data_IF_678972645761
#
_entry.id   IF_678972645761
#
_cell.length_a   1.000
_cell.length_b   1.000
_cell.length_c   1.000
_cell.angle_alpha   90.00
_cell.angle_beta   90.00
_cell.angle_gamma   90.00
#
_symmetry.space_group_name_H-M   'P 1'
#
loop_
_entity.id
_entity.type
_entity.pdbx_description
1 polymer ?
#
# COMPACT_ATOMS: atom_id res chain seq x y z
N UNK A 1 54.74 6.87 -30.33
CA UNK A 1 53.58 7.87 -28.88
C UNK A 1 52.75 6.37 -28.78
N UNK A 2 52.74 5.98 -27.92
CA UNK A 2 52.13 5.03 -27.61
C UNK A 2 50.79 5.83 -26.34
N UNK A 3 49.67 5.77 -27.12
CA UNK A 3 48.51 6.35 -26.37
C UNK A 3 47.49 5.39 -25.69
N UNK A 4 47.60 5.38 -24.27
CA UNK A 4 46.82 4.31 -23.30
C UNK A 4 45.38 4.35 -23.55
N UNK A 5 44.48 3.43 -23.44
CA UNK A 5 42.94 3.92 -23.24
C UNK A 5 42.74 4.18 -21.82
N UNK A 6 42.12 5.25 -21.80
CA UNK A 6 41.67 5.24 -20.37
C UNK A 6 40.35 4.73 -20.21
N UNK A 7 40.42 3.86 -18.93
CA UNK A 7 39.82 2.96 -18.23
C UNK A 7 38.58 3.71 -17.51
N UNK A 8 37.39 3.19 -18.51
CA UNK A 8 35.67 3.34 -17.79
C UNK A 8 35.81 2.60 -16.49
N UNK A 9 36.22 3.45 -14.95
CA UNK A 9 35.50 2.99 -14.28
C UNK A 9 34.10 2.99 -14.15
N UNK A 10 33.76 1.90 -13.80
CA UNK A 10 32.29 1.02 -13.63
C UNK A 10 32.05 1.78 -12.40
N UNK A 11 31.11 2.93 -11.99
CA UNK A 11 30.59 2.97 -10.55
C UNK A 11 30.19 1.89 -9.95
N UNK A 12 30.36 0.81 -9.13
CA UNK A 12 29.74 0.18 -8.42
C UNK A 12 29.02 0.98 -7.66
N UNK A 13 27.16 0.83 -7.80
CA UNK A 13 26.38 1.40 -6.77
C UNK A 13 26.30 0.73 -5.74
N UNK A 14 26.83 1.19 -5.10
CA UNK A 14 26.45 0.34 -3.51
C UNK A 14 25.27 0.18 -3.10
N UNK A 15 24.78 -1.24 -2.42
CA UNK A 15 22.85 -0.96 -2.24
C UNK A 15 22.57 -0.97 -1.32
N UNK A 16 21.75 0.10 -0.60
CA UNK A 16 21.64 0.58 0.81
C UNK A 16 21.32 -0.26 1.42
N UNK A 17 22.25 0.13 2.47
CA UNK A 17 22.17 -0.98 3.53
C UNK A 17 20.71 -1.45 4.02
N UNK A 18 20.88 -3.33 4.23
CA UNK A 18 19.26 -3.53 5.13
C UNK A 18 18.69 -3.01 6.30
N UNK A 19 17.72 -2.50 6.60
CA UNK A 19 17.36 -2.09 7.62
C UNK A 19 16.42 -3.51 8.33
N UNK A 20 16.01 -3.34 9.27
CA UNK A 20 14.72 -4.36 9.65
C UNK A 20 13.77 -3.48 10.85
N UNK A 21 12.55 -3.54 11.20
CA UNK A 21 11.74 -3.70 12.19
C UNK A 21 10.52 -3.85 12.51
N UNK A 22 10.67 -3.84 14.37
CA UNK A 22 8.84 -4.76 14.50
C UNK A 22 8.10 -3.87 13.56
N UNK A 23 6.43 -4.80 13.37
CA UNK A 23 5.45 -4.19 13.29
C UNK A 23 4.34 -5.19 13.32
N UNK A 24 3.77 -4.80 14.35
CA UNK A 24 3.02 -5.96 15.65
C UNK A 24 4.27 -6.93 15.78
N UNK A 25 3.77 -7.93 15.37
CA UNK A 25 4.20 -9.51 16.02
C UNK A 25 5.48 -9.70 14.46
N UNK A 26 5.43 -9.26 13.45
CA UNK A 26 6.10 -8.88 12.21
C UNK A 26 7.51 -8.30 12.38
N UNK A 27 8.36 -8.60 11.65
CA UNK A 27 9.58 -8.01 11.42
C UNK A 27 9.85 -8.15 9.71
N UNK A 28 10.12 -6.91 9.72
CA UNK A 28 9.90 -5.60 8.51
C UNK A 28 11.26 -5.31 8.14
N UNK A 29 11.52 -6.11 6.71
CA UNK A 29 13.28 -5.56 6.34
C UNK A 29 12.61 -4.60 4.96
N UNK A 30 13.66 -3.77 5.03
CA UNK A 30 13.88 -2.57 4.18
C UNK A 30 14.92 -2.01 3.24
N UNK A 31 14.83 -1.54 2.85
CA UNK A 31 16.60 -0.27 2.99
C UNK A 31 16.09 1.25 2.41
N UNK A 32 16.87 1.93 1.71
CA UNK A 32 16.27 3.47 1.49
C UNK A 32 15.82 3.72 0.19
N UNK A 33 15.85 2.86 -0.23
CA UNK A 33 14.64 2.69 -1.69
C UNK A 33 13.36 3.28 -2.13
N UNK A 34 12.83 2.10 -0.92
CA UNK A 34 11.33 2.11 -0.42
C UNK A 34 10.96 3.06 1.21
N UNK A 35 10.04 3.35 1.12
CA UNK A 35 8.90 3.94 2.70
C UNK A 35 9.15 3.44 3.52
N UNK A 36 10.17 4.03 4.68
CA UNK A 36 10.40 3.21 5.98
C UNK A 36 9.10 2.98 6.23
N UNK A 37 8.77 1.19 6.98
CA UNK A 37 7.23 1.23 7.76
C UNK A 37 6.92 1.93 8.95
N UNK A 38 5.67 2.93 9.13
CA UNK A 38 5.35 3.62 9.55
C UNK A 38 4.88 2.84 10.84
N UNK A 39 4.84 2.60 12.18
CA UNK A 39 3.97 1.98 13.19
C UNK A 39 2.67 2.60 13.36
N UNK A 40 2.63 3.88 13.23
CA UNK A 40 0.90 3.99 12.82
C UNK A 40 -0.09 3.26 12.16
N UNK A 41 0.73 2.78 10.84
CA UNK A 41 -0.27 2.00 10.26
C UNK A 41 -0.90 0.62 10.67
N UNK A 42 0.36 0.17 11.73
CA UNK A 42 -0.64 -1.03 12.39
C UNK A 42 -1.85 -1.23 12.47
N UNK A 43 -2.51 -0.08 12.68
CA UNK A 43 -3.63 0.06 12.98
C UNK A 43 -4.90 0.26 12.10
N UNK A 44 -4.48 0.65 10.36
CA UNK A 44 -4.83 0.16 9.31
C UNK A 44 -4.62 -1.36 9.26
N UNK A 45 -3.57 -2.70 9.34
CA UNK A 45 -3.94 -4.08 9.70
C UNK A 45 -4.64 -4.40 10.60
N UNK A 46 -4.76 -4.00 11.69
CA UNK A 46 -5.72 -4.03 12.73
C UNK A 46 -7.07 -4.20 12.78
N UNK A 47 -7.43 -3.23 11.79
CA UNK A 47 -8.81 -3.16 11.57
C UNK A 47 -9.25 -3.94 10.19
N UNK A 48 -8.42 -3.70 9.36
CA UNK A 48 -8.55 -4.55 8.48
C UNK A 48 -8.77 -6.27 9.06
N UNK A 49 -8.07 -6.74 9.64
CA UNK A 49 -8.39 -8.23 10.62
C UNK A 49 -9.21 -8.32 10.81
N UNK A 50 -9.96 -7.52 11.98
CA UNK A 50 -11.33 -7.23 12.19
C UNK A 50 -12.49 -6.91 11.48
N UNK A 51 -12.22 -6.68 10.34
CA UNK A 51 -13.15 -6.87 9.15
C UNK A 51 -13.42 -8.14 8.19
N UNK A 52 -11.96 -8.29 8.21
CA UNK A 52 -11.96 -10.11 7.63
C UNK A 52 -13.19 -11.19 8.43
N UNK A 53 -12.71 -10.92 10.03
CA UNK A 53 -13.96 -11.94 10.45
C UNK A 53 -15.20 -12.12 9.79
N UNK A 54 -16.04 -10.54 9.46
CA UNK A 54 -17.08 -10.69 8.76
C UNK A 54 -17.26 -10.46 7.17
N UNK A 55 -16.34 -9.73 6.65
CA UNK A 55 -16.06 -10.32 5.38
C UNK A 55 -16.37 -10.86 4.30
N UNK A 56 -17.06 -10.86 3.41
CA UNK A 56 -17.20 -12.31 2.19
C UNK A 56 -16.18 -13.28 2.28
N UNK A 57 -16.51 -14.28 1.80
CA UNK A 57 -15.31 -15.29 1.31
C UNK A 57 -14.42 -14.72 0.41
N UNK A 58 -13.10 -14.77 0.49
CA UNK A 58 -12.44 -14.14 -0.95
C UNK A 58 -10.85 -13.78 -0.58
N UNK A 59 -10.24 -13.55 -1.56
CA UNK A 59 -8.77 -12.94 -1.43
C UNK A 59 -8.47 -11.36 -0.67
N UNK A 60 -7.49 -11.48 -0.27
CA UNK A 60 -7.24 -9.37 0.30
C UNK A 60 -6.34 -8.91 -0.87
N UNK A 61 -6.51 -7.84 -0.99
CA UNK A 61 -5.47 -6.91 -2.26
C UNK A 61 -5.22 -5.78 -1.23
N UNK A 62 -3.72 -5.38 -1.66
CA UNK A 62 -3.49 -4.30 -0.92
C UNK A 62 -2.91 -3.89 -1.90
N UNK A 63 -2.94 -2.22 -2.32
CA UNK A 63 -2.78 -1.50 -2.86
C UNK A 63 -1.57 -0.45 -2.65
N UNK A 64 -0.68 -0.12 -3.52
CA UNK A 64 0.58 1.07 -2.72
C UNK A 64 1.17 -0.12 -1.25
N UNK A 65 1.90 -1.08 -1.65
CA UNK A 65 2.29 -2.19 -0.59
C UNK A 65 2.97 -1.81 -0.21
N UNK A 66 4.41 -0.68 -0.59
CA UNK A 66 5.25 -0.77 0.14
C UNK A 66 6.17 -2.09 0.09
N UNK A 67 6.77 -2.24 1.42
CA UNK A 67 7.16 -3.51 2.14
C UNK A 67 6.21 -4.57 2.13
N UNK A 68 5.05 -4.18 1.98
CA UNK A 68 4.00 -5.41 2.04
C UNK A 68 3.47 -5.45 3.96
N UNK A 69 3.98 -4.76 4.51
CA UNK A 69 3.99 -4.33 6.08
C UNK A 69 2.14 -4.93 6.68
N UNK A 70 1.74 -3.43 5.87
CA UNK A 70 -0.39 -4.19 6.39
C UNK A 70 0.02 -5.33 5.92
N UNK A 71 -0.53 -5.53 4.45
CA UNK A 71 -1.09 -6.41 4.52
C UNK A 71 -0.87 -7.83 4.97
N UNK A 72 0.34 -8.18 4.71
CA UNK A 72 0.69 -9.07 5.76
C UNK A 72 0.51 -9.22 7.18
N UNK A 73 0.44 -8.62 7.85
CA UNK A 73 0.06 -8.44 9.13
C UNK A 73 -1.69 -8.28 9.56
N UNK A 74 -2.48 -7.68 8.31
CA UNK A 74 -3.78 -7.84 8.36
C UNK A 74 -4.14 -9.32 8.18
N UNK A 75 -3.23 -9.98 6.85
CA UNK A 75 -3.78 -11.70 7.10
C UNK A 75 -3.24 -12.60 7.73
N UNK A 76 -2.31 -12.34 8.69
CA UNK A 76 -1.71 -13.34 9.58
C UNK A 76 -2.11 -13.99 10.42
N UNK A 77 -3.39 -13.94 11.44
CA UNK A 77 -4.21 -14.77 11.96
C UNK A 77 -5.07 -15.38 10.89
N UNK A 78 -5.46 -14.99 9.70
CA UNK A 78 -6.10 -15.64 9.04
C UNK A 78 -5.78 -16.82 7.45
N UNK A 79 -6.14 -17.41 6.84
CA UNK A 79 -6.24 -18.53 5.73
C UNK A 79 -6.44 -17.46 4.36
N UNK A 80 -7.08 -16.64 4.46
CA UNK A 80 -7.15 -15.63 3.23
C UNK A 80 -5.61 -15.43 2.43
N UNK A 81 -5.93 -15.76 0.93
CA UNK A 81 -4.97 -15.22 0.11
C UNK A 81 -4.71 -14.15 0.08
N UNK A 82 -3.26 -13.07 -0.35
CA UNK A 82 -2.97 -11.82 -0.47
C UNK A 82 -2.44 -11.50 -1.34
N UNK A 83 -2.87 -10.48 -2.00
CA UNK A 83 -2.13 -10.12 -3.57
C UNK A 83 -1.83 -8.77 -3.20
N UNK A 84 -0.02 -7.97 -2.94
CA UNK A 84 -0.02 -7.03 -3.05
C UNK A 84 0.24 -6.45 -4.51
N UNK A 85 0.23 -4.81 -4.54
CA UNK A 85 0.51 -4.57 -5.86
C UNK A 85 1.46 -2.97 -5.44
N UNK A 86 2.40 -2.85 -6.25
CA UNK A 86 3.40 -1.71 -5.96
C UNK A 86 3.92 -1.65 -7.62
N UNK A 87 4.07 -0.37 -7.90
CA UNK A 87 4.58 0.16 -9.23
C UNK A 87 6.23 -0.08 -9.20
N UNK A 88 7.03 0.01 -7.34
CA UNK A 88 8.05 0.50 -7.19
C UNK A 88 8.92 -0.92 -6.86
N UNK A 89 9.57 -1.63 -7.70
CA UNK A 89 10.39 -2.66 -7.76
C UNK A 89 10.85 -3.07 -6.59
N UNK A 90 11.44 -2.00 -6.07
CA UNK A 90 12.36 -2.20 -4.67
C UNK A 90 11.35 -2.49 -3.56
N UNK A 91 10.60 -1.95 -3.45
CA UNK A 91 9.23 -2.30 -2.92
C UNK A 91 8.29 -3.69 -3.05
N UNK A 92 8.19 -4.20 -4.37
CA UNK A 92 8.05 -5.45 -4.44
C UNK A 92 9.18 -6.42 -4.05
N UNK A 93 10.13 -5.78 -4.12
CA UNK A 93 11.26 -7.07 -3.47
C UNK A 93 11.15 -7.22 -2.16
N UNK A 94 10.85 -6.22 -1.56
CA UNK A 94 10.68 -6.06 -0.24
C UNK A 94 9.23 -7.13 0.49
N UNK A 95 8.53 -6.77 -0.29
CA UNK A 95 6.92 -7.32 -0.10
C UNK A 95 6.99 -9.23 -0.26
N UNK A 96 8.07 -9.48 -0.97
CA UNK A 96 8.09 -10.56 -1.25
C UNK A 96 8.96 -10.86 -0.14
N UNK A 97 10.29 -10.47 0.31
CA UNK A 97 10.92 -11.35 1.14
C UNK A 97 10.29 -11.09 2.47
N UNK A 98 9.55 -10.27 2.70
CA UNK A 98 8.68 -9.81 4.15
C UNK A 98 7.95 -11.34 4.41
N UNK A 99 7.18 -11.12 2.75
CA UNK A 99 5.99 -12.65 3.05
C UNK A 99 6.84 -14.45 3.43
N UNK A 100 8.07 -14.15 2.80
CA UNK A 100 8.77 -15.37 2.99
C UNK A 100 9.10 -15.41 4.50
N UNK A 101 9.86 -14.42 5.19
CA UNK A 101 10.46 -14.26 6.67
C UNK A 101 8.90 -14.33 7.66
N UNK A 102 7.31 -13.79 7.20
CA UNK A 102 6.52 -14.44 8.00
C UNK A 102 5.96 -15.36 7.85
N UNK A 103 6.11 -16.37 7.00
CA UNK A 103 6.05 -17.92 6.65
C UNK A 103 4.58 -17.74 5.79
N UNK A 104 4.59 -16.39 5.20
CA UNK A 104 3.28 -16.65 4.14
C UNK A 104 3.54 -16.45 2.51
N UNK A 105 4.85 -17.30 2.23
CA UNK A 105 5.10 -17.01 0.82
C UNK A 105 3.97 -17.65 0.23
N UNK A 106 3.88 -18.86 0.73
CA UNK A 106 2.39 -19.70 -0.42
C UNK A 106 1.04 -18.99 -0.57
N UNK A 107 0.71 -18.17 -0.16
CA UNK A 107 -0.35 -17.53 -0.27
C UNK A 107 -0.37 -15.80 -0.43
N UNK A 108 0.38 -15.08 -0.63
CA UNK A 108 0.83 -14.30 -0.85
C UNK A 108 1.15 -14.02 -2.43
N UNK A 109 0.89 -13.14 -3.20
CA UNK A 109 1.32 -12.79 -4.62
C UNK A 109 1.70 -11.13 -4.43
N UNK A 110 2.98 -11.00 -5.07
CA UNK A 110 3.48 -9.76 -5.24
C UNK A 110 3.27 -9.08 -6.99
N UNK A 111 2.55 -8.53 -7.10
CA UNK A 111 2.23 -8.05 -8.44
C UNK A 111 3.31 -6.65 -8.79
N UNK A 112 3.92 -6.47 -9.61
CA UNK A 112 4.67 -5.01 -9.95
C UNK A 112 4.21 -4.37 -11.12
N UNK A 113 4.31 -3.23 -11.13
CA UNK A 113 3.56 -2.34 -11.92
C UNK A 113 2.24 -1.33 -11.58
N UNK A 114 1.45 -0.61 -12.56
CA UNK A 114 0.30 0.40 -12.46
C UNK A 114 -0.82 -0.54 -11.74
N UNK A 115 -1.61 -0.19 -10.84
CA UNK A 115 -2.53 -1.06 -10.21
C UNK A 115 -3.74 -1.61 -11.19
N UNK A 116 -4.23 -0.76 -12.12
CA UNK A 116 -5.07 -1.04 -13.22
C UNK A 116 -4.57 -1.71 -14.14
N UNK A 117 -3.48 -2.45 -14.41
CA UNK A 117 -2.87 -3.07 -15.12
C UNK A 117 -2.50 -4.09 -14.77
N UNK A 118 -2.27 -4.49 -13.70
CA UNK A 118 -1.66 -5.79 -13.17
C UNK A 118 -3.08 -6.37 -12.88
N UNK A 119 -3.99 -6.10 -12.54
CA UNK A 119 -5.32 -6.76 -11.81
C UNK A 119 -6.24 -7.32 -12.80
N UNK A 120 -6.60 -8.50 -12.89
CA UNK A 120 -7.16 -9.04 -14.09
C UNK A 120 -8.79 -8.60 -14.33
N UNK A 121 -9.58 -8.66 -14.93
CA UNK A 121 -10.85 -8.08 -15.17
C UNK A 121 -11.79 -8.57 -14.75
N UNK A 122 -11.64 -10.45 -14.61
CA UNK A 122 -12.40 -11.16 -13.28
C UNK A 122 -11.76 -11.27 -12.12
N UNK A 123 -10.98 -10.11 -11.17
CA UNK A 123 -10.58 -11.02 -9.71
C UNK A 123 -11.46 -10.13 -9.02
N UNK A 124 -11.96 -10.61 -7.87
CA UNK A 124 -12.65 -9.82 -6.70
C UNK A 124 -12.09 -9.67 -5.31
N UNK A 125 -11.98 -9.26 -4.48
CA UNK A 125 -11.71 -9.49 -3.38
C UNK A 125 -12.47 -9.20 -2.75
N UNK A 126 -12.27 -9.67 -1.13
CA UNK A 126 -13.40 -9.53 -0.26
C UNK A 126 -13.06 -7.86 0.74
N UNK A 127 -11.83 -7.99 0.79
CA UNK A 127 -11.33 -6.53 1.05
C UNK A 127 -10.22 -6.07 0.28
N UNK A 128 -10.03 -4.65 -0.06
CA UNK A 128 -8.96 -4.07 -0.57
C UNK A 128 -8.57 -2.96 0.85
N UNK A 129 -7.38 -3.42 0.95
CA UNK A 129 -6.15 -1.94 1.54
C UNK A 129 -5.45 -1.35 1.31
N UNK A 130 -5.84 0.21 1.28
CA UNK A 130 -4.73 0.85 0.63
C UNK A 130 -3.83 2.15 1.72
N UNK A 131 -2.50 2.50 1.51
CA UNK A 131 -1.88 3.01 2.48
C UNK A 131 -1.49 4.18 0.96
N UNK A 132 -2.08 4.60 0.19
CA UNK A 132 -1.47 5.52 -1.43
C UNK A 132 -0.25 6.70 -0.67
N UNK A 133 0.08 7.33 -1.26
CA UNK A 133 1.27 8.39 -1.31
C UNK A 133 -0.22 9.65 -1.14
N UNK A 134 -0.57 10.27 0.31
CA UNK A 134 -1.06 11.63 0.44
C UNK A 134 -0.84 12.92 0.75
N UNK A 135 0.78 13.15 0.85
CA UNK A 135 1.54 14.57 0.79
C UNK A 135 1.20 15.08 -1.02
N UNK A 136 0.41 16.34 -0.47
CA UNK A 136 0.58 17.38 -1.99
C UNK A 136 2.21 17.55 -2.38
N UNK A 137 1.67 17.55 -3.68
CA UNK A 137 2.71 17.94 -3.98
C UNK A 137 4.35 18.74 -4.22
N UNK A 138 3.33 20.20 -3.91
CA UNK A 138 4.01 21.59 -3.20
C UNK A 138 5.19 21.30 -1.95
N UNK A 139 4.30 20.05 -1.28
CA UNK A 139 4.72 19.84 0.12
C UNK A 139 5.70 18.77 0.31
N UNK A 140 5.67 17.78 -0.82
CA UNK A 140 7.26 16.79 -0.97
C UNK A 140 8.45 17.11 -0.41
N UNK A 141 9.10 18.12 -0.58
CA UNK A 141 10.18 18.47 0.04
C UNK A 141 10.13 19.00 1.19
N UNK A 142 9.36 19.31 2.01
CA UNK A 142 9.20 18.73 3.65
C UNK A 142 9.69 17.60 4.20
N UNK A 143 9.59 16.35 3.48
CA UNK A 143 9.96 14.96 3.76
C UNK A 143 11.43 14.63 2.87
N UNK A 144 12.62 14.99 2.89
CA UNK A 144 13.45 14.70 2.14
C UNK A 144 14.33 13.29 1.98
N UNK A 145 13.79 12.97 3.19
CA UNK A 145 14.17 11.58 3.94
C UNK A 145 13.24 10.35 3.12
N UNK A 146 11.92 10.74 2.61
CA UNK A 146 10.94 9.47 2.19
C UNK A 146 11.32 9.41 0.73
N UNK A 147 11.11 8.27 -0.21
CA UNK A 147 10.99 8.85 -1.66
C UNK A 147 9.71 9.66 -1.90
N UNK A 148 10.34 10.10 -3.13
CA UNK A 148 9.10 10.73 -3.86
C UNK A 148 7.71 10.19 -4.24
N UNK A 149 8.62 9.26 -4.57
CA UNK A 149 7.17 7.99 -5.61
C UNK A 149 6.25 7.32 -4.56
N UNK A 150 7.33 7.64 -2.77
CA UNK A 150 6.17 6.56 -2.26
C UNK A 150 5.51 7.61 -0.94
N UNK A 151 5.09 8.93 -1.24
CA UNK A 151 4.54 10.19 -0.23
C UNK A 151 4.02 11.29 -1.44
N UNK A 152 4.36 11.60 -2.89
CA UNK A 152 3.77 12.22 -3.38
C UNK A 152 2.20 12.05 -4.19
N UNK A 153 1.10 12.28 -3.57
CA UNK A 153 -0.14 12.41 -4.30
C UNK A 153 -0.38 13.04 -4.71
N UNK A 154 -0.25 13.95 -5.53
CA UNK A 154 -0.58 14.79 -6.45
C UNK A 154 -0.76 16.53 -6.12
N UNK A 155 -1.38 17.15 -6.87
CA UNK A 155 -1.59 18.51 -6.52
C UNK A 155 -2.57 18.50 -5.63
N UNK A 156 -3.32 17.55 -5.14
CA UNK A 156 -4.21 17.97 -3.75
C UNK A 156 -3.86 16.78 -2.69
N UNK A 157 -3.23 15.88 -3.07
CA UNK A 157 -2.81 14.93 -2.39
C UNK A 157 -4.05 13.38 -2.55
N UNK A 158 -4.52 13.60 -3.85
CA UNK A 158 -5.68 12.39 -3.56
C UNK A 158 -5.37 11.83 -4.80
N UNK A 159 -4.69 12.24 -5.96
CA UNK A 159 -4.68 11.29 -7.40
C UNK A 159 -4.50 10.19 -7.34
N UNK A 160 -3.90 9.67 -6.12
CA UNK A 160 -3.02 8.24 -5.94
C UNK A 160 -4.73 7.44 -5.40
N UNK A 161 -4.96 8.07 -4.17
CA UNK A 161 -6.01 7.68 -3.36
C UNK A 161 -7.38 7.25 -4.56
N UNK A 162 -7.34 8.20 -5.49
CA UNK A 162 -8.46 8.02 -6.38
C UNK A 162 -8.65 7.01 -7.06
N UNK A 163 -7.35 6.99 -7.96
CA UNK A 163 -7.10 5.14 -8.08
C UNK A 163 -7.36 4.21 -7.27
N UNK A 164 -7.18 4.14 -6.36
CA UNK A 164 -7.10 3.14 -4.84
C UNK A 164 -8.79 3.22 -5.09
N UNK A 165 -9.29 4.08 -5.17
CA UNK A 165 -11.07 4.35 -5.08
C UNK A 165 -12.05 3.66 -6.25
N UNK A 166 -11.32 3.67 -7.58
CA UNK A 166 -11.77 3.01 -9.11
C UNK A 166 -11.37 1.51 -8.90
N UNK A 167 -10.10 1.40 -8.74
CA UNK A 167 -9.55 -0.32 -8.19
C UNK A 167 -10.40 -0.91 -7.37
N UNK A 168 -10.88 -0.08 -6.29
CA UNK A 168 -11.76 -1.14 -5.56
C UNK A 168 -12.57 -1.72 -6.22
N UNK A 169 -13.48 -0.21 -6.43
CA UNK A 169 -14.90 -0.48 -6.98
C UNK A 169 -15.10 -1.91 -8.12
N UNK A 170 -14.05 -1.41 -8.82
CA UNK A 170 -13.94 -2.49 -9.82
C UNK A 170 -13.66 -3.86 -9.21
N UNK A 171 -13.26 -3.96 -8.55
CA UNK A 171 -12.40 -5.60 -7.61
C UNK A 171 -12.79 -6.08 -6.66
N UNK A 172 -13.78 -5.08 -5.96
CA UNK A 172 -14.73 -5.53 -4.54
C UNK A 172 -15.72 -6.92 -5.12
N UNK A 173 -15.93 -7.58 -4.35
CA UNK A 173 -16.78 -8.46 -3.75
C UNK A 173 -18.56 -7.60 -3.72
N UNK A 174 -19.22 -7.85 -3.96
CA UNK A 174 -20.86 -7.60 -3.07
C UNK A 174 -20.22 -7.60 -1.97
N UNK A 175 -20.77 -6.46 -1.18
CA UNK A 175 -20.16 -6.30 0.60
C UNK A 175 -18.84 -6.44 0.71
N UNK A 176 -18.01 -6.50 -0.46
CA UNK A 176 -16.40 -6.33 0.25
C UNK A 176 -16.48 -4.53 0.63
N UNK A 177 -15.29 -4.40 1.14
CA UNK A 177 -14.66 -3.56 2.10
C UNK A 177 -13.71 -2.74 1.30
N UNK A 178 -13.33 -1.35 0.94
CA UNK A 178 -12.10 -0.68 1.36
C UNK A 178 -11.95 -0.19 2.00
N UNK A 179 -10.29 -0.48 3.26
CA UNK A 179 -9.63 0.26 3.81
C UNK A 179 -8.95 1.26 3.47
N UNK A 180 -8.96 2.35 3.09
CA UNK A 180 -8.24 3.65 2.74
C UNK A 180 -7.74 4.17 3.79
N UNK A 181 -6.17 4.67 4.09
CA UNK A 181 -5.27 5.94 4.42
C UNK A 181 -5.49 6.71 3.76
N UNK A 182 -5.79 8.10 4.14
CA UNK A 182 -5.72 9.37 3.73
C UNK A 182 -5.13 10.32 4.96
N UNK A 183 -4.25 11.16 4.55
CA UNK A 183 -3.69 11.94 5.89
C UNK A 183 -4.53 12.97 6.16
N UNK A 184 -5.65 13.88 6.11
CA UNK A 184 -6.43 14.61 6.50
C UNK A 184 -7.94 14.62 6.37
N UNK A 185 -8.96 14.91 7.32
CA UNK A 185 -10.34 15.28 7.51
C UNK A 185 -11.11 15.69 6.08
N UNK A 186 -10.13 16.77 5.39
CA UNK A 186 -10.36 17.63 4.45
C UNK A 186 -10.45 16.71 3.08
N UNK A 187 -9.16 15.30 3.32
CA UNK A 187 -9.80 14.50 2.00
C UNK A 187 -10.56 13.70 2.39
N UNK A 188 -11.23 13.24 3.43
CA UNK A 188 -12.31 12.61 3.64
C UNK A 188 -14.05 13.09 3.34
N UNK A 189 -13.71 14.61 3.31
CA UNK A 189 -14.64 15.70 3.04
C UNK A 189 -14.96 15.45 1.78
N UNK A 190 -13.98 15.67 1.07
CA UNK A 190 -13.50 15.47 -0.86
C UNK A 190 -14.24 13.71 -0.98
N UNK A 191 -13.59 12.77 -0.36
CA UNK A 191 -13.98 11.25 -0.65
C UNK A 191 -15.40 11.38 -0.48
N UNK A 192 -16.03 12.10 0.35
CA UNK A 192 -17.91 11.66 0.76
C UNK A 192 -18.46 12.81 -0.30
N UNK A 193 -18.07 13.75 -1.04
CA UNK A 193 -18.78 14.88 -1.79
C UNK A 193 -18.42 13.93 -3.27
N UNK A 194 -17.88 13.57 -3.70
CA UNK A 194 -17.31 12.75 -4.91
C UNK A 194 -18.20 11.36 -4.74
N UNK A 195 -17.97 10.54 -3.81
CA UNK A 195 -19.27 9.04 -4.03
C UNK A 195 -20.12 9.43 -3.40
N UNK A 196 -21.22 10.62 -3.34
CA UNK A 196 -22.97 11.16 -2.32
C UNK A 196 -23.72 10.12 -3.28
N UNK A 197 -23.35 9.87 -4.75
CA UNK A 197 -24.19 9.09 -5.16
C UNK A 197 -23.76 7.74 -5.86
N UNK A 198 -22.86 6.97 -4.93
CA UNK A 198 -21.77 5.96 -5.76
C UNK A 198 -22.40 4.75 -4.59
N UNK A 199 -22.38 3.34 -5.33
CA UNK A 199 -22.16 2.16 -4.72
C UNK A 199 -21.39 2.09 -3.86
N UNK A 200 -20.09 2.43 -3.79
CA UNK A 200 -19.18 2.84 -2.66
C UNK A 200 -19.45 3.69 -1.58
N UNK A 201 -19.75 3.63 -0.45
CA UNK A 201 -19.87 4.35 0.35
C UNK A 201 -19.20 4.46 1.73
N UNK A 202 -19.05 5.47 2.14
CA UNK A 202 -18.05 5.95 4.06
C UNK A 202 -19.00 5.29 4.55
N UNK A 203 -18.96 4.16 5.18
CA UNK A 203 -19.43 3.60 6.78
C UNK A 203 -18.82 4.21 8.02
N UNK A 204 -17.57 4.47 7.97
CA UNK A 204 -16.91 4.17 9.44
C UNK A 204 -15.45 5.31 8.99
N UNK A 205 -15.16 5.84 9.90
CA UNK A 205 -13.74 7.02 9.89
C UNK A 205 -13.14 6.71 11.27
N UNK A 206 -11.71 6.49 11.16
CA UNK A 206 -11.28 6.65 12.71
C UNK A 206 -10.10 7.74 12.30
N UNK A 207 -9.81 8.37 13.01
CA UNK A 207 -8.69 9.35 13.27
C UNK A 207 -7.70 8.36 13.85
N UNK A 208 -6.22 8.55 12.84
CA UNK A 208 -5.29 7.54 13.90
C UNK A 208 -3.97 8.87 14.46
N UNK A 209 -3.20 8.85 14.94
CA UNK A 209 -1.72 9.67 15.27
C UNK A 209 -1.22 10.08 14.55
N UNK A 210 -1.48 9.85 12.88
CA UNK A 210 -0.77 10.58 11.84
C UNK A 210 -2.15 9.75 10.39
N UNK A 211 -2.63 10.72 10.11
CA UNK A 211 -3.75 10.52 8.85
C UNK A 211 -5.20 9.95 9.42
N UNK A 212 -6.01 9.32 8.47
CA UNK A 212 -7.60 9.23 8.88
C UNK A 212 -7.47 7.51 7.95
N UNK A 213 -8.22 6.55 8.74
CA UNK A 213 -8.87 5.52 8.07
C UNK A 213 -10.03 5.67 8.25
N UNK A 214 -10.29 5.47 6.67
CA UNK A 214 -11.78 5.46 6.18
C UNK A 214 -12.54 3.88 5.71
N UNK A 215 -13.11 3.90 6.41
CA UNK A 215 -14.32 2.62 5.57
C UNK A 215 -15.09 3.02 4.47
N UNK A 216 -14.68 1.97 3.65
CA UNK A 216 -15.69 2.46 2.51
C UNK A 216 -16.26 0.90 2.18
N UNK A 217 -17.69 0.10 1.76
CA UNK A 217 -18.33 -0.89 1.86
C UNK A 217 -19.05 -0.86 0.59
N UNK A 218 -18.74 -1.53 -0.27
CA UNK A 218 -19.58 -1.53 -1.62
C UNK A 218 -21.32 -2.17 -1.49
N UNK A 219 -21.95 -1.93 -1.58
CA UNK A 219 -23.66 -1.98 -1.24
C UNK A 219 -24.17 -2.87 -2.18
#
# INVERSE_FOLDING_TARGET
VTTTPAGYGTAMTTMPATESMGFGPLRISFDGRVLRPRPWTEAQSTWAAEILTTAPPGPVLELCAGAGQIGLLAVLGSSRPLVCVDMDPAACDWARHNAADAGLADRVEVREGPMDEVLRDSERFAVVVADPPWVRRDEVTRYPEDPVLAIDGGDDGMEVAWMCVDVARHHLLRRGTLLLQLGTVAQVDALRDRLADDDLVVTEVRRCERGVLVRLDLT
#
